data_IF_326030811919
#
_entry.id   IF_326030811919
#
_cell.length_a   1.000
_cell.length_b   1.000
_cell.length_c   1.000
_cell.angle_alpha   90.00
_cell.angle_beta   90.00
_cell.angle_gamma   90.00
#
_symmetry.space_group_name_H-M   'P 1'
#
loop_
_entity.id
_entity.type
_entity.pdbx_description
1 polymer ?
#
# COMPACT_ATOMS: atom_id res chain seq x y z
N UNK A 1 -7.36 -2.80 -8.07
CA UNK A 1 -6.30 -2.90 -8.88
C UNK A 1 -5.17 -3.32 -8.62
N UNK A 2 -4.62 -3.05 -7.41
CA UNK A 2 -3.21 -4.29 -6.91
C UNK A 2 -3.00 -4.89 -6.66
N UNK A 3 -4.27 -6.10 -6.41
CA UNK A 3 -4.87 -7.66 -6.29
C UNK A 3 -4.92 -8.07 -7.34
N UNK A 4 -5.29 -7.89 -8.30
CA UNK A 4 -5.60 -7.90 -10.03
C UNK A 4 -4.29 -8.21 -10.71
N UNK A 5 -3.08 -6.99 -10.37
CA UNK A 5 -1.81 -7.03 -10.98
C UNK A 5 -1.06 -7.89 -10.25
N UNK A 6 -1.06 -8.49 -8.91
CA UNK A 6 -0.32 -9.06 -8.27
C UNK A 6 -0.34 -10.45 -8.47
N UNK A 7 -1.81 -11.00 -9.07
CA UNK A 7 -2.02 -12.21 -9.41
C UNK A 7 -1.89 -12.41 -10.82
N UNK A 8 -1.62 -11.09 -11.87
CA UNK A 8 -1.40 -11.25 -13.07
C UNK A 8 0.30 -11.93 -12.44
N UNK A 9 0.72 -11.09 -12.28
CA UNK A 9 2.32 -11.72 -11.88
C UNK A 9 2.75 -12.60 -10.84
N UNK A 10 1.79 -13.42 -10.64
CA UNK A 10 2.09 -14.30 -9.63
C UNK A 10 1.79 -16.02 -10.35
N UNK A 11 0.76 -15.64 -11.56
CA UNK A 11 0.76 -16.72 -12.45
C UNK A 11 0.49 -16.23 -13.69
N UNK A 12 1.72 -16.34 -14.81
CA UNK A 12 1.53 -16.06 -15.64
C UNK A 12 0.65 -17.10 -16.67
N UNK A 13 0.66 -18.06 -16.35
CA UNK A 13 -0.29 -19.44 -17.31
C UNK A 13 -1.55 -18.63 -17.17
N UNK A 14 -2.60 -18.06 -16.30
CA UNK A 14 -3.19 -17.18 -16.53
C UNK A 14 -3.94 -16.45 -17.98
N UNK A 15 -2.81 -16.06 -18.71
CA UNK A 15 -2.92 -14.91 -19.50
C UNK A 15 -2.60 -15.62 -20.92
N UNK A 16 -2.69 -17.35 -21.06
CA UNK A 16 -2.61 -18.01 -22.22
C UNK A 16 -1.57 -17.68 -23.30
N UNK A 17 -0.24 -16.67 -22.31
CA UNK A 17 0.80 -16.62 -23.40
C UNK A 17 1.94 -17.71 -23.63
N UNK A 18 2.55 -18.19 -24.38
CA UNK A 18 3.14 -19.17 -25.51
C UNK A 18 4.69 -18.71 -23.93
N UNK A 19 5.67 -19.78 -23.55
CA UNK A 19 6.59 -19.61 -22.72
C UNK A 19 7.81 -19.18 -23.54
N UNK A 20 7.51 -17.60 -23.00
CA UNK A 20 9.20 -16.77 -24.21
C UNK A 20 10.19 -16.07 -22.82
N UNK A 21 11.38 -16.33 -22.95
CA UNK A 21 12.24 -15.64 -21.91
C UNK A 21 12.16 -14.51 -21.22
N UNK A 22 11.29 -13.89 -21.93
CA UNK A 22 10.81 -11.84 -21.88
C UNK A 22 9.81 -12.54 -20.73
N UNK A 23 8.93 -13.38 -20.72
CA UNK A 23 7.90 -13.51 -19.37
C UNK A 23 7.67 -13.00 -18.15
N UNK A 24 9.12 -13.78 -17.96
CA UNK A 24 9.44 -13.95 -16.33
C UNK A 24 10.08 -12.29 -15.78
N UNK A 25 10.36 -11.80 -16.42
CA UNK A 25 10.67 -10.02 -16.28
C UNK A 25 9.65 -9.07 -16.23
N UNK A 26 8.66 -9.73 -16.87
CA UNK A 26 7.02 -8.82 -17.30
C UNK A 26 6.09 -9.55 -15.66
N UNK A 27 6.28 -10.51 -15.41
CA UNK A 27 5.80 -11.02 -14.16
C UNK A 27 5.97 -10.39 -12.86
N UNK A 28 7.32 -10.13 -13.13
CA UNK A 28 8.16 -9.85 -11.49
C UNK A 28 7.73 -8.31 -11.95
N UNK A 29 7.56 -7.73 -13.01
CA UNK A 29 7.46 -6.19 -12.84
C UNK A 29 5.89 -5.98 -12.60
N UNK A 30 5.13 -6.81 -13.39
CA UNK A 30 3.87 -6.82 -12.24
C UNK A 30 3.30 -6.96 -11.40
N UNK A 31 4.28 -7.79 -10.88
CA UNK A 31 3.69 -8.38 -9.11
C UNK A 31 4.36 -7.43 -8.38
N UNK A 32 5.16 -6.79 -8.75
CA UNK A 32 6.08 -5.32 -7.84
C UNK A 32 5.20 -3.87 -8.12
N UNK A 33 4.34 -3.64 -9.28
CA UNK A 33 3.44 -2.70 -9.00
C UNK A 33 2.44 -3.05 -8.76
N UNK A 34 1.76 -4.35 -8.76
CA UNK A 34 0.70 -4.78 -7.53
C UNK A 34 0.76 -5.00 -6.51
N UNK A 35 2.03 -5.03 -5.95
CA UNK A 35 2.15 -4.79 -4.17
C UNK A 35 2.35 -3.17 -4.16
N UNK A 36 2.67 -2.72 -4.71
CA UNK A 36 3.25 -1.11 -4.28
C UNK A 36 0.94 -0.12 -4.50
N UNK A 37 0.72 -0.55 -5.64
CA UNK A 37 -0.75 -0.60 -5.60
C UNK A 37 -1.46 -0.74 -4.46
N UNK A 38 -1.14 -1.85 -4.58
CA UNK A 38 -1.78 -2.62 -3.04
C UNK A 38 -1.53 -1.67 -1.74
N UNK A 39 -0.01 -1.45 -1.40
CA UNK A 39 0.17 -1.22 -0.25
C UNK A 39 -0.29 0.48 -0.15
N UNK A 40 -0.30 1.31 -1.06
CA UNK A 40 -0.58 2.78 -1.39
C UNK A 40 -1.61 2.41 -1.20
N UNK A 41 -2.84 1.63 -2.16
CA UNK A 41 -4.41 1.68 -1.69
C UNK A 41 -4.45 1.30 -0.44
N UNK A 42 -4.25 0.66 0.49
CA UNK A 42 -4.06 0.22 1.84
C UNK A 42 -3.90 1.51 2.94
N UNK A 43 -2.95 1.71 2.97
CA UNK A 43 -2.41 3.09 3.75
C UNK A 43 -3.31 4.83 3.41
N UNK A 44 -3.77 4.70 2.01
CA UNK A 44 -4.85 5.70 1.82
C UNK A 44 -6.27 5.44 1.98
N UNK A 45 -6.96 4.16 1.96
CA UNK A 45 -7.89 3.52 2.42
C UNK A 45 -8.30 3.73 4.03
N UNK A 46 -7.30 3.59 4.63
CA UNK A 46 -7.10 3.74 6.10
C UNK A 46 -7.29 4.89 6.60
N UNK A 47 -6.36 5.83 6.02
CA UNK A 47 -6.26 7.40 5.83
C UNK A 47 -7.47 8.04 6.02
N UNK A 48 -8.35 7.66 5.01
CA UNK A 48 -9.37 8.55 4.61
C UNK A 48 -10.85 8.06 5.01
N UNK A 49 -10.81 6.51 5.57
CA UNK A 49 -11.90 5.66 6.48
C UNK A 49 -11.52 6.36 8.14
N UNK A 50 -10.95 6.59 8.67
CA UNK A 50 -10.91 6.33 10.04
C UNK A 50 -9.89 7.51 10.75
N UNK A 51 -8.82 8.36 9.62
CA UNK A 51 -7.83 9.47 9.94
C UNK A 51 -7.75 10.55 9.31
N UNK A 52 -9.22 10.54 8.82
CA UNK A 52 -9.29 11.96 7.81
C UNK A 52 -8.90 12.74 8.85
N UNK A 53 -8.40 13.83 8.65
CA UNK A 53 -8.30 15.52 9.14
C UNK A 53 -6.93 15.08 10.60
N UNK A 54 -6.97 14.13 11.16
CA UNK A 54 -6.44 12.94 11.93
C UNK A 54 -4.35 13.71 11.19
N UNK A 55 -3.77 14.38 12.05
CA UNK A 55 -2.09 14.20 11.79
C UNK A 55 -1.42 12.26 12.08
N UNK A 56 -0.98 11.77 11.20
CA UNK A 56 -0.75 10.65 11.60
C UNK A 56 0.58 10.63 12.69
N UNK A 57 0.31 10.06 13.76
CA UNK A 57 1.25 9.50 15.05
C UNK A 57 2.93 9.09 14.76
N UNK A 58 3.63 8.75 15.75
CA UNK A 58 4.76 7.89 15.48
C UNK A 58 4.65 6.94 15.21
N UNK A 59 3.74 6.21 15.47
CA UNK A 59 3.85 4.33 15.07
C UNK A 59 3.44 4.29 14.00
N UNK A 60 2.58 5.37 13.40
CA UNK A 60 1.49 5.39 12.31
C UNK A 60 2.68 6.08 11.27
N UNK A 61 4.17 6.84 11.27
CA UNK A 61 4.86 7.56 10.66
C UNK A 61 5.88 5.86 10.70
N UNK A 62 6.46 5.01 11.86
CA UNK A 62 7.14 4.00 11.65
C UNK A 62 6.26 2.65 10.60
N UNK A 63 5.21 2.66 10.79
CA UNK A 63 4.17 2.09 9.90
C UNK A 63 4.71 1.93 8.39
N UNK A 64 4.69 3.00 8.00
CA UNK A 64 4.60 3.32 6.60
C UNK A 64 6.07 3.25 6.24
N UNK A 65 6.98 3.74 7.26
CA UNK A 65 8.18 3.41 6.75
C UNK A 65 8.98 2.03 6.71
N UNK A 66 7.98 1.20 7.47
CA UNK A 66 8.30 -0.17 7.29
C UNK A 66 7.97 -1.03 6.19
N UNK A 67 6.31 -0.29 6.06
CA UNK A 67 5.90 -0.72 4.80
C UNK A 67 6.70 -0.60 3.38
N UNK A 68 7.35 0.70 3.22
CA UNK A 68 8.43 1.39 2.31
C UNK A 68 9.62 0.16 2.00
N UNK A 69 10.47 0.05 3.18
CA UNK A 69 10.94 -1.15 3.45
C UNK A 69 11.15 -1.85 2.59
N UNK A 70 9.94 -2.59 3.42
CA UNK A 70 9.23 -4.26 2.55
C UNK A 70 8.90 -4.08 1.05
N UNK A 71 8.66 -3.10 0.49
CA UNK A 71 8.51 -2.45 -0.94
C UNK A 71 10.19 -2.51 -1.57
N UNK A 72 10.96 -1.97 -0.68
CA UNK A 72 12.31 -1.54 -1.29
C UNK A 72 13.49 -3.26 -1.33
N UNK A 73 12.85 -4.00 -0.16
CA UNK A 73 13.50 -5.62 -0.09
C UNK A 73 12.29 -5.98 -1.32
N UNK A 74 11.39 -6.51 -1.63
CA UNK A 74 10.99 -6.69 -2.69
C UNK A 74 11.31 -6.66 -3.94
N UNK A 75 11.56 -4.98 -4.37
CA UNK A 75 12.34 -4.56 -5.70
C UNK A 75 13.45 -5.46 -5.43
N UNK A 76 14.45 -5.58 -4.85
CA UNK A 76 15.63 -6.32 -4.85
C UNK A 76 15.67 -7.84 -5.11
N UNK A 77 14.52 -8.06 -4.70
CA UNK A 77 14.67 -9.69 -4.51
C UNK A 77 13.97 -10.39 -5.78
N UNK A 78 12.82 -9.40 -6.36
CA UNK A 78 12.10 -9.44 -7.27
C UNK A 78 12.84 -9.13 -8.69
N UNK A 79 13.94 -8.28 -8.81
CA UNK A 79 14.60 -7.87 -9.55
C UNK A 79 16.35 -8.48 -9.74
N UNK A 80 16.76 -9.38 -8.53
CA UNK A 80 17.45 -10.08 -8.36
C UNK A 80 18.16 -10.71 -9.43
N UNK A 81 17.88 -11.44 -10.29
CA UNK A 81 18.28 -11.70 -11.44
C UNK A 81 18.51 -10.95 -12.54
N UNK A 82 17.90 -9.87 -12.80
CA UNK A 82 18.20 -8.78 -13.96
C UNK A 82 19.21 -8.08 -12.72
N UNK A 83 19.41 -7.44 -11.98
CA UNK A 83 20.52 -7.09 -11.25
C UNK A 83 21.99 -8.06 -11.75
N UNK A 84 21.80 -9.60 -11.35
CA UNK A 84 22.95 -10.25 -12.18
C UNK A 84 23.38 -10.64 -10.46
N UNK A 85 23.08 -10.86 -9.94
CA UNK A 85 22.96 -11.53 -8.09
C UNK A 85 21.95 -12.31 -7.42
N UNK A 86 20.75 -13.08 -8.82
CA UNK A 86 20.34 -13.84 -8.55
C UNK A 86 20.14 -15.15 -8.77
N UNK A 87 19.60 -16.15 -8.29
CA UNK A 87 19.72 -17.80 -8.07
C UNK A 87 19.67 -18.40 -9.68
N UNK A 88 19.42 -17.86 -10.75
CA UNK A 88 19.08 -18.35 -12.06
C UNK A 88 20.24 -17.94 -13.15
N UNK A 89 20.90 -17.94 -13.66
CA UNK A 89 21.99 -17.19 -14.61
C UNK A 89 20.90 -18.10 -15.93
N UNK A 90 20.65 -16.62 -16.81
CA UNK A 90 20.13 -17.05 -18.13
C UNK A 90 20.80 -18.06 -18.93
N UNK A 91 20.05 -19.24 -19.05
CA UNK A 91 21.02 -19.92 -20.12
C UNK A 91 19.59 -20.42 -20.93
N UNK A 92 20.28 -20.48 -22.40
CA UNK A 92 18.47 -20.87 -23.39
C UNK A 92 18.20 -21.51 -23.41
N UNK A 93 18.03 -22.88 -22.60
CA UNK A 93 17.52 -24.32 -22.52
C UNK A 93 17.13 -24.62 -21.15
N UNK A 94 16.58 -23.27 -20.51
CA UNK A 94 15.96 -24.17 -19.31
C UNK A 94 15.09 -23.54 -18.81
N UNK A 95 13.84 -23.80 -18.85
CA UNK A 95 12.82 -22.80 -18.26
C UNK A 95 12.89 -22.17 -17.33
N UNK A 96 12.08 -20.83 -17.65
CA UNK A 96 12.23 -19.33 -16.88
C UNK A 96 11.48 -19.56 -15.54
N UNK A 97 12.00 -20.20 -14.50
CA UNK A 97 11.66 -20.82 -13.20
C UNK A 97 12.25 -19.10 -12.23
N UNK A 98 11.18 -18.73 -11.35
CA UNK A 98 11.67 -17.91 -10.13
C UNK A 98 12.25 -18.26 -9.55
N UNK A 99 13.49 -18.07 -8.52
CA UNK A 99 14.24 -19.03 -7.91
C UNK A 99 13.43 -18.71 -6.65
N UNK A 100 13.86 -20.26 -6.26
CA UNK A 100 12.93 -20.64 -4.75
C UNK A 100 13.72 -19.73 -3.71
N UNK A 101 14.64 -18.66 -3.76
CA UNK A 101 15.39 -17.71 -3.16
C UNK A 101 14.81 -16.51 -3.07
N UNK A 102 14.59 -15.81 -4.33
CA UNK A 102 13.86 -14.90 -5.24
C UNK A 102 12.22 -14.94 -4.73
N UNK A 103 11.41 -16.26 -4.83
CA UNK A 103 10.28 -16.51 -4.01
C UNK A 103 10.02 -16.18 -2.59
N UNK A 104 10.85 -16.97 -2.16
CA UNK A 104 11.24 -16.69 -0.56
C UNK A 104 11.46 -14.98 -0.17
N UNK A 105 12.30 -14.29 -0.85
CA UNK A 105 12.81 -12.54 -0.96
C UNK A 105 11.68 -11.75 -0.95
N UNK A 106 10.87 -12.11 -2.13
CA UNK A 106 10.15 -11.81 -2.27
C UNK A 106 8.51 -11.68 -1.31
N UNK A 107 7.82 -12.67 -0.80
CA UNK A 107 7.21 -13.31 0.00
C UNK A 107 7.54 -12.61 1.54
N UNK A 108 8.78 -12.45 2.00
CA UNK A 108 8.96 -12.78 2.84
C UNK A 108 9.28 -10.81 3.04
N UNK A 109 9.31 -10.08 1.99
CA UNK A 109 9.26 -8.50 2.21
C UNK A 109 7.53 -8.05 1.99
N UNK A 110 6.89 -8.70 1.08
CA UNK A 110 5.28 -8.75 1.54
C UNK A 110 4.82 -8.67 2.42
N UNK A 111 5.09 -9.86 3.57
CA UNK A 111 4.57 -9.80 4.95
C UNK A 111 5.50 -8.88 5.32
N UNK A 112 6.40 -8.01 5.11
CA UNK A 112 7.24 -7.14 5.94
C UNK A 112 6.31 -5.69 5.70
N UNK A 113 5.90 -5.96 4.45
CA UNK A 113 5.18 -4.36 4.28
C UNK A 113 3.52 -4.52 4.48
N UNK A 114 3.15 -5.72 4.43
CA UNK A 114 1.72 -6.13 5.00
C UNK A 114 2.02 -5.85 6.90
N UNK A 115 2.56 -6.29 7.36
CA UNK A 115 2.74 -5.57 8.73
C UNK A 115 3.11 -3.96 9.31
N UNK A 116 3.96 -3.25 8.06
CA UNK A 116 4.30 -1.74 8.09
C UNK A 116 3.02 -1.23 7.83
N UNK A 117 1.81 -2.12 7.09
CA UNK A 117 0.28 -1.34 7.02
C UNK A 117 -0.55 -1.84 7.88
N UNK A 118 -0.55 -3.13 8.56
CA UNK A 118 -1.18 -3.30 9.85
C UNK A 118 -0.75 -2.01 11.02
N UNK A 119 0.41 -1.73 11.10
CA UNK A 119 0.98 -1.17 12.43
C UNK A 119 0.35 0.37 11.98
N UNK A 120 0.07 0.82 10.66
CA UNK A 120 -0.45 1.95 10.39
C UNK A 120 -1.84 2.24 10.58
N UNK A 121 -2.73 0.77 10.67
CA UNK A 121 -4.30 0.40 10.53
C UNK A 121 -4.40 0.98 11.80
N UNK A 122 -3.47 -0.10 12.78
CA UNK A 122 -3.84 -0.43 14.14
C UNK A 122 -3.58 0.99 15.15
N UNK A 123 -2.07 1.14 14.95
CA UNK A 123 -1.95 2.48 16.12
C UNK A 123 -2.45 3.86 16.07
N UNK A 124 -2.74 4.47 15.15
CA UNK A 124 -3.68 5.38 15.25
C UNK A 124 -5.05 5.58 16.20
N UNK A 125 -5.20 6.81 16.89
CA UNK A 125 -6.03 7.14 17.69
C UNK A 125 -7.36 7.83 16.72
N UNK A 126 -8.85 7.51 16.74
CA UNK A 126 -9.37 8.12 15.26
C UNK A 126 -10.07 9.49 16.07
N UNK A 127 -10.56 10.02 15.29
CA UNK A 127 -11.10 11.22 16.25
C UNK A 127 -12.78 10.90 16.87
N UNK A 128 -12.67 11.22 17.82
CA UNK A 128 -13.75 10.71 19.09
C UNK A 128 -14.86 12.23 18.21
N UNK A 129 -16.20 11.53 18.64
CA UNK A 129 -17.27 12.47 18.11
C UNK A 129 -17.54 13.70 19.18
N UNK A 130 -16.98 14.00 20.00
CA UNK A 130 -17.03 15.02 20.78
C UNK A 130 -16.11 16.07 20.73
N UNK A 131 -15.35 15.93 20.19
CA UNK A 131 -14.16 17.09 19.52
C UNK A 131 -14.97 17.64 17.81
N UNK A 132 -15.63 16.77 17.22
CA UNK A 132 -16.59 16.81 16.08
C UNK A 132 -17.43 18.17 16.41
N UNK A 133 -18.17 17.93 17.46
CA UNK A 133 -19.31 18.40 18.21
C UNK A 133 -18.74 20.01 18.55
N UNK A 134 -17.94 20.01 19.20
CA UNK A 134 -17.02 21.20 19.56
C UNK A 134 -16.80 22.51 18.36
N UNK A 135 -16.63 21.84 17.37
CA UNK A 135 -16.37 23.16 16.13
C UNK A 135 -17.61 23.19 15.37
N UNK A 136 -18.73 23.06 15.72
CA UNK A 136 -19.63 24.11 15.52
C UNK A 136 -20.53 25.07 16.86
N UNK A 137 -19.81 26.05 16.39
CA UNK A 137 -20.31 27.43 17.41
C UNK A 137 -21.57 27.33 17.54
N UNK A 138 -22.11 27.03 18.85
CA UNK A 138 -23.92 27.09 19.16
C UNK A 138 -24.17 28.54 18.42
N UNK A 139 -25.06 28.16 17.61
CA UNK A 139 -25.85 28.80 17.02
C UNK A 139 -26.26 30.10 18.12
N UNK A 140 -25.74 30.85 18.36
CA UNK A 140 -26.50 31.77 19.00
C UNK A 140 -27.37 32.37 18.66
N UNK A 141 -29.24 31.65 19.57
CA UNK A 141 -30.23 32.75 18.91
C UNK A 141 -30.32 34.28 19.07
N UNK A 142 -29.94 34.85 17.79
CA UNK A 142 -29.91 36.43 18.22
C UNK A 142 -31.19 36.75 17.97
N UNK A 143 -32.00 36.86 19.26
CA UNK A 143 -33.57 37.20 19.76
C UNK A 143 -33.12 38.85 18.86
N UNK A 144 -34.00 38.61 18.06
CA UNK A 144 -34.96 39.42 17.88
C UNK A 144 -35.66 40.53 18.14
N UNK A 145 -35.28 41.86 19.56
CA UNK A 145 -35.53 42.42 19.86
C UNK A 145 -36.10 44.18 18.98
N UNK A 146 -37.20 43.52 18.44
CA UNK A 146 -37.79 45.09 17.40
C UNK A 146 -37.69 45.83 18.72
N UNK A 147 -37.30 47.02 18.66
CA UNK A 147 -37.07 48.27 19.26
C UNK A 147 -38.02 49.13 17.47
N UNK A 148 -38.70 48.79 17.23
CA UNK A 148 -40.05 50.45 16.56
C UNK A 148 -39.84 51.37 18.15
N UNK A 149 -39.66 52.73 17.70
CA UNK A 149 -40.26 53.85 17.40
C UNK A 149 -39.09 54.59 17.74
N UNK A 150 -38.89 55.67 16.72
CA UNK A 150 -38.95 56.91 16.63
C UNK A 150 -40.14 58.15 17.13
N UNK A 151 -39.92 58.96 18.12
CA UNK A 151 -40.76 60.81 18.34
C UNK A 151 -39.93 60.67 19.45
#
# INVERSE_FOLDING_TARGET
>A
MGIMLAMMGLFPGITGVRDTPAIGVVQVALLLIGESLLMLGAITYVKFTFYLGVPSNLAQQIGIRLALTGLLFASLAGLSDILGFGSHLRTETTDIYFGQLQAFGTLASFALSAVGVLIYAVAGNPISDESRTQEMPMASPKTHSEAEQPA
#
